data_IF_620167060029
#
_entry.id   IF_620167060029
#
_cell.length_a   1.000
_cell.length_b   1.000
_cell.length_c   1.000
_cell.angle_alpha   90.00
_cell.angle_beta   90.00
_cell.angle_gamma   90.00
#
_symmetry.space_group_name_H-M   'P 1'
#
loop_
_entity.id
_entity.type
_entity.pdbx_description
1 polymer ?
#
# COMPACT_ATOMS: atom_id res chain seq x y z
N UNK A 1 -4.25 -15.53 -15.55
CA UNK A 1 -3.29 -14.45 -15.78
C UNK A 1 -1.75 -14.35 -15.00
N UNK A 2 -0.88 -13.48 -15.92
CA UNK A 2 0.36 -13.69 -14.71
C UNK A 2 -0.12 -12.63 -13.84
N UNK A 3 0.70 -12.86 -12.51
CA UNK A 3 0.68 -11.88 -11.64
C UNK A 3 1.43 -10.68 -11.05
N UNK A 4 1.01 -9.69 -12.46
CA UNK A 4 1.39 -8.32 -12.82
C UNK A 4 0.14 -7.25 -12.83
N UNK A 5 -0.99 -7.98 -12.74
CA UNK A 5 -2.12 -7.14 -12.96
C UNK A 5 -2.92 -6.92 -11.96
N UNK A 6 -3.77 -6.33 -11.14
CA UNK A 6 -4.63 -5.91 -10.21
C UNK A 6 -6.01 -5.41 -10.83
N UNK A 7 -6.83 -6.00 -10.50
CA UNK A 7 -8.54 -5.46 -10.88
C UNK A 7 -8.59 -6.18 -11.70
N UNK A 8 -9.88 -5.63 -12.58
CA UNK A 8 -10.82 -6.33 -13.35
C UNK A 8 -11.53 -5.38 -14.48
N UNK A 9 -12.22 -4.52 -13.89
CA UNK A 9 -12.71 -3.46 -14.62
C UNK A 9 -11.39 -2.38 -14.68
N UNK A 10 -11.00 -1.73 -13.38
CA UNK A 10 -9.87 -1.36 -13.24
C UNK A 10 -8.57 -1.58 -13.18
N UNK A 11 -8.29 -2.37 -14.43
CA UNK A 11 -6.77 -3.40 -14.35
C UNK A 11 -5.62 -2.23 -13.93
N UNK A 12 -4.50 -2.66 -13.79
CA UNK A 12 -3.40 -1.96 -13.24
C UNK A 12 -2.16 -2.83 -13.98
N UNK A 13 -1.99 -2.75 -14.50
CA UNK A 13 -0.63 -3.91 -15.29
C UNK A 13 0.81 -2.96 -15.19
N UNK A 14 2.10 -3.84 -13.71
CA UNK A 14 2.97 -2.82 -13.64
C UNK A 14 4.06 -3.32 -14.35
N UNK A 15 5.26 -2.97 -14.84
CA UNK A 15 6.51 -3.05 -15.30
C UNK A 15 7.23 -2.54 -14.95
N UNK A 16 8.90 -2.77 -15.75
CA UNK A 16 9.83 -2.31 -14.96
C UNK A 16 10.86 -3.26 -13.85
N UNK A 17 11.61 -2.90 -13.43
CA UNK A 17 12.59 -3.37 -12.43
C UNK A 17 13.59 -2.36 -12.02
N UNK A 18 13.69 -2.69 -10.82
CA UNK A 18 14.49 -1.34 -9.46
C UNK A 18 15.70 -0.68 -9.95
N UNK A 19 16.27 -1.33 -10.82
CA UNK A 19 17.67 -0.66 -11.33
C UNK A 19 17.57 -0.83 -13.27
N UNK A 20 16.41 -1.41 -13.60
CA UNK A 20 16.34 -1.27 -15.19
C UNK A 20 16.08 0.23 -15.28
N UNK A 21 16.20 0.91 -16.97
CA UNK A 21 15.86 2.39 -17.21
C UNK A 21 14.70 2.75 -16.74
N UNK A 22 13.71 2.37 -16.35
CA UNK A 22 12.07 2.70 -15.72
C UNK A 22 11.12 1.90 -14.95
N UNK A 23 10.77 2.24 -14.47
CA UNK A 23 9.02 1.14 -14.30
C UNK A 23 8.09 1.91 -14.47
N UNK A 24 7.33 1.21 -14.37
CA UNK A 24 5.61 2.04 -14.87
C UNK A 24 4.52 0.94 -14.64
N UNK A 25 3.64 1.52 -14.92
CA UNK A 25 2.61 0.82 -15.53
C UNK A 25 1.30 1.54 -16.48
N UNK A 26 0.54 0.59 -16.50
CA UNK A 26 -0.79 1.13 -17.57
C UNK A 26 -1.98 0.43 -16.54
N UNK A 27 -3.03 1.81 -16.73
CA UNK A 27 -4.30 1.99 -16.16
C UNK A 27 -4.90 1.26 -17.40
N UNK A 28 -6.17 0.43 -17.88
CA UNK A 28 -6.64 -0.09 -17.98
C UNK A 28 -8.41 -0.09 -17.35
N UNK A 29 -9.12 0.50 -18.54
CA UNK A 29 -10.78 0.80 -17.66
C UNK A 29 -11.08 2.24 -16.77
N UNK A 30 -10.08 2.71 -16.78
CA UNK A 30 -10.39 4.24 -16.18
C UNK A 30 -11.64 5.19 -16.74
N UNK A 31 -12.68 5.49 -16.35
CA UNK A 31 -13.60 6.06 -16.34
C UNK A 31 -13.68 7.41 -17.33
N UNK A 32 -13.93 7.82 -18.86
CA UNK A 32 -13.43 8.95 -19.24
C UNK A 32 -14.27 9.98 -18.89
N UNK A 33 -13.82 11.59 -19.09
CA UNK A 33 -13.88 12.69 -18.84
C UNK A 33 -13.66 13.31 -17.91
N UNK A 34 -12.80 12.68 -16.70
CA UNK A 34 -11.92 13.16 -15.32
C UNK A 34 -10.87 14.11 -16.04
N UNK A 35 -10.64 14.94 -15.28
CA UNK A 35 -9.85 16.44 -15.43
C UNK A 35 -8.41 15.42 -14.89
N UNK A 36 -7.18 14.81 -15.86
CA UNK A 36 -6.27 14.28 -15.18
C UNK A 36 -4.88 15.29 -15.79
N UNK A 37 -3.99 15.20 -14.91
CA UNK A 37 -2.61 15.87 -15.07
C UNK A 37 -1.57 15.42 -14.13
N UNK A 38 -0.15 15.36 -14.33
CA UNK A 38 1.15 15.29 -13.70
C UNK A 38 0.76 15.73 -12.35
N UNK A 39 0.65 16.80 -12.05
CA UNK A 39 0.25 17.94 -10.59
C UNK A 39 -0.81 16.85 -9.86
N UNK A 40 -1.61 16.10 -10.42
CA UNK A 40 -2.73 15.37 -9.34
C UNK A 40 -1.90 14.26 -8.81
N UNK A 41 -0.78 13.24 -9.55
CA UNK A 41 -0.12 12.33 -9.45
C UNK A 41 1.12 12.71 -8.70
N UNK A 42 1.82 13.55 -9.49
CA UNK A 42 3.06 13.92 -8.10
C UNK A 42 2.95 13.87 -6.86
N UNK A 43 2.49 14.85 -6.53
CA UNK A 43 2.05 14.88 -4.67
C UNK A 43 2.17 13.63 -4.04
N UNK A 44 1.27 12.49 -4.92
CA UNK A 44 1.16 11.01 -4.22
C UNK A 44 2.44 10.72 -4.01
N UNK A 45 3.56 10.27 -5.00
CA UNK A 45 4.75 9.70 -5.30
C UNK A 45 5.48 10.43 -4.45
N UNK A 46 5.55 11.77 -4.22
CA UNK A 46 6.24 12.59 -3.62
C UNK A 46 6.35 12.47 -2.40
N UNK A 47 5.12 12.31 -1.61
CA UNK A 47 4.96 11.32 0.06
C UNK A 47 5.74 10.42 0.00
N UNK A 48 5.48 9.55 -0.97
CA UNK A 48 6.03 7.94 -0.86
C UNK A 48 7.75 7.86 -1.65
N UNK A 49 8.19 8.50 -2.16
CA UNK A 49 9.76 8.70 -2.65
C UNK A 49 10.87 8.38 -1.67
N UNK A 50 12.03 8.05 -1.66
CA UNK A 50 13.02 7.91 -1.39
C UNK A 50 13.74 9.10 -0.78
N UNK A 51 14.45 9.29 0.50
CA UNK A 51 15.20 10.46 0.47
C UNK A 51 14.07 11.57 1.23
N UNK A 52 12.96 11.66 1.41
CA UNK A 52 12.01 12.69 2.02
C UNK A 52 12.37 12.49 3.59
N UNK A 53 13.00 12.07 4.35
CA UNK A 53 13.61 12.39 6.00
C UNK A 53 14.72 11.35 5.97
N UNK A 54 16.06 11.73 6.97
CA UNK A 54 17.42 11.12 7.74
C UNK A 54 16.90 9.70 7.72
N UNK A 55 15.32 9.36 8.18
CA UNK A 55 14.78 7.93 8.57
C UNK A 55 14.57 7.22 7.75
N UNK A 56 14.59 7.27 6.07
CA UNK A 56 14.61 6.34 5.46
C UNK A 56 15.92 6.88 4.43
N UNK A 57 15.63 5.48 3.57
CA UNK A 57 17.16 5.13 3.06
C UNK A 57 17.20 6.88 1.80
N UNK A 58 18.69 6.81 1.70
CA UNK A 58 19.25 7.95 1.28
C UNK A 58 19.74 8.24 -0.22
N UNK A 59 18.78 7.10 -1.29
CA UNK A 59 18.52 7.12 -2.16
C UNK A 59 17.78 8.12 -2.65
N UNK A 60 18.29 9.03 -3.91
CA UNK A 60 17.77 10.44 -4.18
C UNK A 60 16.75 9.93 -5.79
N UNK A 61 15.39 9.76 -5.53
CA UNK A 61 14.99 9.63 -6.96
C UNK A 61 13.52 10.80 -7.14
N UNK A 62 13.41 11.12 -7.76
CA UNK A 62 12.45 12.64 -8.32
C UNK A 62 11.20 11.59 -8.53
N UNK A 63 11.48 10.48 -8.21
CA UNK A 63 9.84 9.81 -8.92
C UNK A 63 9.16 10.24 -9.91
N UNK A 64 9.64 11.36 -10.56
CA UNK A 64 8.84 12.21 -11.71
C UNK A 64 7.84 11.21 -12.58
N UNK A 65 7.02 11.78 -12.76
CA UNK A 65 5.90 10.70 -13.69
C UNK A 65 5.43 11.54 -14.69
N UNK A 66 5.55 10.06 -16.06
CA UNK A 66 5.20 10.81 -17.04
C UNK A 66 3.94 9.85 -17.45
N UNK A 67 3.14 10.80 -18.29
CA UNK A 67 1.51 10.34 -18.46
C UNK A 67 1.76 10.60 -20.26
N UNK A 68 1.88 8.77 -21.02
CA UNK A 68 2.42 9.17 -22.39
C UNK A 68 0.89 8.53 -23.18
N UNK A 69 -0.14 7.70 -22.13
CA UNK A 69 -1.10 7.96 -23.49
C UNK A 69 -2.55 8.07 -22.15
N UNK A 70 -3.95 7.78 -22.96
CA UNK A 70 -5.25 7.67 -21.93
C UNK A 70 -5.65 9.33 -21.76
N UNK A 71 -5.28 10.11 -21.79
CA UNK A 71 -5.27 12.03 -21.36
C UNK A 71 -5.15 12.59 -22.86
N UNK A 72 -6.35 13.21 -23.21
CA UNK A 72 -6.74 13.95 -24.08
C UNK A 72 -6.70 15.79 -23.73
N UNK A 73 -6.69 16.79 -23.90
CA UNK A 73 -7.31 17.97 -23.70
C UNK A 73 -7.38 17.77 -22.00
N UNK A 74 -5.91 17.34 -21.21
CA UNK A 74 -6.32 17.43 -19.80
C UNK A 74 -7.40 16.25 -19.30
N UNK A 75 -8.04 15.62 -20.13
CA UNK A 75 -8.88 14.67 -19.68
C UNK A 75 -8.91 13.15 -20.18
N UNK A 76 -8.99 12.41 -19.24
CA UNK A 76 -9.19 10.90 -19.16
C UNK A 76 -10.21 10.37 -20.77
N UNK A 77 -9.47 9.68 -21.41
CA UNK A 77 -10.48 9.32 -22.46
C UNK A 77 -11.08 7.62 -22.76
N UNK A 78 -10.76 7.11 -21.87
CA UNK A 78 -11.35 5.51 -21.40
C UNK A 78 -10.29 4.83 -21.72
N UNK A 79 -9.23 4.94 -23.11
CA UNK A 79 -8.24 4.43 -23.53
C UNK A 79 -7.19 4.29 -22.49
N UNK A 80 -5.96 3.41 -22.57
CA UNK A 80 -5.52 3.01 -21.33
C UNK A 80 -4.46 3.95 -21.39
N UNK A 81 -4.50 4.15 -19.88
CA UNK A 81 -3.13 5.41 -19.20
C UNK A 81 -2.20 4.63 -19.31
N UNK A 82 -1.06 5.13 -19.63
CA UNK A 82 0.52 4.74 -19.40
C UNK A 82 1.25 5.64 -19.00
N UNK A 83 1.93 4.98 -17.06
CA UNK A 83 2.63 5.96 -16.61
C UNK A 83 4.19 5.29 -16.32
N UNK A 84 4.84 5.85 -16.85
CA UNK A 84 6.36 5.85 -16.40
C UNK A 84 6.92 6.79 -16.10
N UNK A 85 8.06 6.54 -15.15
CA UNK A 85 8.83 6.66 -13.59
C UNK A 85 10.09 6.56 -14.11
N UNK A 86 11.17 7.19 -15.04
CA UNK A 86 12.48 6.99 -14.81
C UNK A 86 13.26 7.09 -14.10
N UNK A 87 14.10 5.85 -13.78
CA UNK A 87 15.26 5.21 -13.20
C UNK A 87 16.65 6.53 -12.65
N UNK A 88 16.96 6.62 -12.16
CA UNK A 88 18.13 8.06 -12.38
C UNK A 88 19.23 7.32 -11.06
N UNK A 89 18.83 7.11 -9.90
CA UNK A 89 19.68 6.76 -8.74
C UNK A 89 20.27 5.14 -9.07
N UNK A 90 20.76 4.67 -9.71
CA UNK A 90 20.57 3.49 -9.54
C UNK A 90 22.09 2.76 -9.91
N UNK A 91 22.62 2.39 -8.41
CA UNK A 91 23.94 2.36 -8.35
C UNK A 91 24.40 0.85 -8.42
N UNK A 92 23.89 0.22 -9.50
CA UNK A 92 24.86 -1.45 -9.68
C UNK A 92 25.75 -2.11 -9.07
N UNK A 93 27.04 -0.95 -9.07
CA UNK A 93 28.02 -1.84 -8.04
C UNK A 93 27.67 -1.45 -6.37
N UNK A 94 26.92 -1.09 -5.87
CA UNK A 94 26.52 -1.37 -4.61
C UNK A 94 26.31 -2.81 -4.41
N UNK A 95 26.15 -3.77 -5.22
CA UNK A 95 25.31 -5.03 -5.43
C UNK A 95 26.14 -6.22 -5.58
N UNK A 96 27.69 -6.15 -6.05
CA UNK A 96 28.43 -6.72 -6.95
C UNK A 96 28.48 -8.14 -6.14
N UNK A 97 28.47 -8.63 -4.53
CA UNK A 97 28.69 -9.18 -3.47
C UNK A 97 27.04 -10.02 -3.88
N UNK A 98 26.15 -9.44 -4.22
CA UNK A 98 24.45 -10.50 -4.56
C UNK A 98 24.83 -10.99 -5.50
N UNK A 99 25.51 -11.24 -6.68
CA UNK A 99 25.30 -11.74 -7.80
C UNK A 99 25.38 -13.08 -7.79
N UNK A 100 26.76 -13.72 -6.57
CA UNK A 100 26.82 -14.78 -6.19
C UNK A 100 25.75 -15.53 -5.18
N UNK A 101 25.35 -15.10 -3.81
CA UNK A 101 24.88 -15.13 -3.09
C UNK A 101 23.47 -14.69 -2.32
N UNK A 102 22.86 -15.36 -1.61
CA UNK A 102 21.37 -14.38 -1.12
C UNK A 102 21.21 -14.02 -0.25
N UNK A 103 20.30 -12.92 -0.19
CA UNK A 103 20.11 -12.39 1.07
C UNK A 103 19.27 -12.88 1.74
N UNK A 104 19.27 -13.42 3.13
CA UNK A 104 18.89 -14.13 4.42
C UNK A 104 17.12 -13.27 4.13
N UNK A 105 15.99 -14.16 4.62
CA UNK A 105 14.86 -12.86 4.34
C UNK A 105 14.73 -12.39 3.04
N UNK A 106 15.57 -12.31 1.67
CA UNK A 106 15.14 -11.57 0.70
C UNK A 106 14.71 -12.53 -0.01
N UNK A 107 13.80 -12.21 -1.23
CA UNK A 107 13.31 -12.87 -2.15
C UNK A 107 14.84 -13.55 -3.23
N UNK A 108 15.44 -13.58 -3.32
CA UNK A 108 16.69 -13.56 -4.16
C UNK A 108 17.04 -14.90 -3.91
N UNK A 109 16.57 -15.61 -3.50
CA UNK A 109 16.40 -17.16 -3.24
C UNK A 109 15.35 -17.91 -4.35
N UNK A 110 14.23 -17.21 -3.63
CA UNK A 110 12.98 -17.76 -4.76
C UNK A 110 12.65 -16.74 -5.99
N UNK A 111 13.31 -16.13 -6.34
CA UNK A 111 13.33 -15.81 -7.68
C UNK A 111 14.46 -16.25 -8.71
N UNK A 112 15.41 -16.58 -7.99
CA UNK A 112 16.65 -17.68 -8.67
C UNK A 112 16.39 -18.96 -8.98
N UNK A 113 15.34 -19.79 -7.63
CA UNK A 113 14.44 -21.00 -7.61
C UNK A 113 13.55 -20.88 -9.14
N UNK A 114 12.48 -19.83 -9.08
CA UNK A 114 11.94 -19.94 -9.64
C UNK A 114 12.07 -19.82 -11.32
N UNK A 115 12.78 -18.72 -11.52
CA UNK A 115 12.91 -18.27 -12.69
C UNK A 115 14.55 -18.64 -13.56
N UNK A 116 14.95 -19.38 -12.99
CA UNK A 116 16.51 -20.24 -13.18
C UNK A 116 17.41 -18.47 -13.35
N UNK A 117 16.91 -17.47 -13.56
CA UNK A 117 17.63 -16.21 -13.67
C UNK A 117 17.33 -14.84 -12.40
N UNK A 118 18.10 -14.12 -11.83
CA UNK A 118 17.49 -12.68 -11.52
C UNK A 118 18.21 -11.68 -11.49
N UNK A 119 17.95 -10.38 -11.57
CA UNK A 119 18.45 -9.32 -11.63
C UNK A 119 18.92 -9.14 -9.98
N UNK A 120 20.30 -9.12 -9.86
CA UNK A 120 20.95 -9.03 -8.22
C UNK A 120 21.12 -7.85 -7.89
N UNK A 121 20.72 -6.57 -9.14
CA UNK A 121 21.02 -5.38 -8.62
C UNK A 121 19.74 -4.56 -7.95
N UNK A 122 19.60 -4.63 -6.93
CA UNK A 122 18.89 -3.95 -5.85
C UNK A 122 17.28 -5.33 -5.68
N UNK A 123 17.65 -6.00 -6.50
CA UNK A 123 16.37 -7.24 -6.03
C UNK A 123 15.56 -7.09 -7.27
N UNK A 124 15.62 -6.47 -8.73
CA UNK A 124 14.48 -6.35 -9.78
C UNK A 124 13.22 -5.87 -9.32
N UNK A 125 12.04 -6.93 -9.60
CA UNK A 125 10.30 -6.82 -9.50
C UNK A 125 10.20 -7.32 -7.94
N UNK A 126 11.23 -8.26 -6.83
CA UNK A 126 10.88 -7.73 -5.51
C UNK A 126 11.05 -6.46 -4.78
N UNK A 127 11.82 -5.36 -4.98
CA UNK A 127 12.35 -4.51 -4.77
C UNK A 127 10.83 -3.83 -4.61
N UNK A 128 10.76 -2.59 -3.61
CA UNK A 128 9.87 -2.27 -2.65
C UNK A 128 9.76 -1.37 -3.39
N UNK A 129 11.30 -0.42 -4.88
CA UNK A 129 10.74 0.27 -5.65
C UNK A 129 9.31 0.27 -6.51
N UNK A 130 9.14 -0.76 -6.82
CA UNK A 130 7.92 -1.14 -7.24
C UNK A 130 6.51 -0.71 -7.32
N UNK A 131 6.22 0.10 -5.91
CA UNK A 131 5.48 0.23 -5.14
C UNK A 131 5.21 1.59 -5.75
N UNK A 132 6.55 2.33 -6.55
CA UNK A 132 6.31 3.52 -7.12
C UNK A 132 4.88 4.06 -8.67
N UNK A 133 5.19 2.73 -9.11
CA UNK A 133 3.82 2.20 -10.35
C UNK A 133 2.24 2.33 -9.47
N UNK A 134 2.39 2.00 -8.68
CA UNK A 134 1.17 1.16 -8.33
C UNK A 134 0.73 2.36 -7.00
N UNK A 135 1.58 3.72 -6.98
CA UNK A 135 1.08 4.76 -6.28
C UNK A 135 0.26 6.01 -6.93
N UNK A 136 0.91 5.78 -8.43
CA UNK A 136 0.90 6.68 -9.62
C UNK A 136 -0.46 6.40 -10.04
N UNK A 137 -0.65 4.74 -9.90
CA UNK A 137 -1.93 4.49 -10.27
C UNK A 137 -3.24 5.04 -9.19
N UNK A 138 -2.84 4.38 -8.22
CA UNK A 138 -3.74 4.84 -6.92
C UNK A 138 -4.23 6.02 -6.85
N UNK A 139 -3.28 6.82 -6.90
CA UNK A 139 -3.22 8.48 -7.39
C UNK A 139 -4.73 9.13 -8.32
N UNK A 140 -4.66 8.01 -9.52
CA UNK A 140 -5.84 8.42 -10.67
C UNK A 140 -7.46 8.00 -9.85
N UNK A 141 -7.06 6.71 -9.47
CA UNK A 141 -8.28 5.86 -8.73
C UNK A 141 -8.52 6.91 -7.71
N UNK A 142 -8.00 7.62 -6.69
CA UNK A 142 -8.25 8.27 -5.24
C UNK A 142 -8.99 9.41 -6.20
N UNK A 143 -8.35 9.82 -6.64
CA UNK A 143 -9.14 11.16 -7.07
C UNK A 143 -10.61 11.11 -8.17
N UNK A 144 -10.53 10.35 -9.20
CA UNK A 144 -11.68 9.58 -9.45
C UNK A 144 -13.13 9.44 -7.91
N UNK A 145 -13.00 8.35 -7.09
CA UNK A 145 -13.33 8.32 -6.04
C UNK A 145 -14.18 9.39 -5.16
N UNK A 146 -12.84 10.65 -5.22
CA UNK A 146 -13.05 11.49 -4.27
C UNK A 146 -13.75 12.45 -4.91
N UNK A 147 -13.62 12.43 -6.47
CA UNK A 147 -14.80 13.79 -7.44
C UNK A 147 -16.34 12.44 -7.56
N UNK A 148 -16.13 11.32 -7.36
CA UNK A 148 -17.55 11.16 -7.95
C UNK A 148 -18.45 10.52 -6.56
N UNK A 149 -17.59 10.25 -5.68
CA UNK A 149 -18.28 9.42 -4.49
C UNK A 149 -17.92 10.18 -3.02
N UNK A 150 -17.04 11.11 -2.90
CA UNK A 150 -16.36 11.97 -1.76
C UNK A 150 -15.38 10.98 -0.99
N UNK A 151 -15.48 10.05 -1.71
CA UNK A 151 -14.67 9.00 -0.61
C UNK A 151 -13.22 9.69 -0.41
N UNK A 152 -12.92 9.14 0.53
CA UNK A 152 -11.49 10.15 1.43
C UNK A 152 -11.06 8.26 2.10
N UNK A 153 -9.47 8.59 1.29
CA UNK A 153 -8.62 7.47 1.79
C UNK A 153 -7.64 8.05 2.72
N UNK A 154 -7.41 7.53 3.93
CA UNK A 154 -5.96 8.29 4.59
C UNK A 154 -5.91 6.88 5.58
N UNK A 155 -4.07 7.01 5.51
CA UNK A 155 -3.53 5.96 6.32
C UNK A 155 -2.43 6.51 6.96
N UNK A 156 -2.20 6.04 8.65
CA UNK A 156 -1.28 6.47 9.25
C UNK A 156 -0.70 5.00 9.70
N UNK A 157 0.87 5.32 10.61
CA UNK A 157 2.04 4.41 11.05
C UNK A 157 1.04 4.60 12.95
N UNK A 158 0.42 3.09 13.08
CA UNK A 158 -0.07 2.91 14.44
C UNK A 158 1.38 2.11 15.45
N UNK A 159 2.48 1.49 14.75
CA UNK A 159 3.57 0.91 15.45
C UNK A 159 5.00 1.12 14.47
N UNK A 160 5.82 1.53 15.12
CA UNK A 160 6.97 1.11 14.86
C UNK A 160 8.32 0.16 15.86
N UNK A 161 8.36 -0.80 15.57
CA UNK A 161 9.04 -1.81 15.98
C UNK A 161 7.99 -2.26 17.47
N UNK A 162 8.82 -1.95 18.69
CA UNK A 162 7.93 -2.01 19.92
C UNK A 162 7.21 -0.77 20.37
N UNK A 163 7.36 0.40 19.58
CA UNK A 163 6.69 0.90 20.02
C UNK A 163 5.34 1.19 19.07
N UNK A 164 4.30 1.50 19.91
CA UNK A 164 3.15 2.22 19.85
C UNK A 164 2.63 3.07 19.57
N UNK A 165 2.18 4.14 19.00
CA UNK A 165 1.63 4.91 18.28
C UNK A 165 0.19 4.90 18.56
N UNK A 166 -0.94 5.83 19.54
CA UNK A 166 -2.14 5.82 19.41
C UNK A 166 -2.21 6.76 18.10
N UNK A 167 -3.89 6.68 17.44
CA UNK A 167 -4.32 7.69 17.09
C UNK A 167 -4.90 9.12 18.01
N UNK A 168 -4.68 9.82 17.82
CA UNK A 168 -5.06 11.10 18.33
C UNK A 168 -5.38 12.29 17.18
N UNK A 169 -5.08 12.66 15.85
CA UNK A 169 -5.58 13.23 14.90
C UNK A 169 -5.30 13.23 13.50
N UNK A 170 -5.84 13.26 12.66
CA UNK A 170 -5.51 13.07 11.28
C UNK A 170 -4.49 14.16 10.91
N UNK A 171 -5.03 15.15 11.05
CA UNK A 171 -3.84 16.74 10.84
C UNK A 171 -2.12 16.43 11.02
N UNK A 172 -2.30 15.53 12.03
CA UNK A 172 -0.50 15.53 12.59
C UNK A 172 0.20 14.50 11.45
N UNK A 173 -0.54 13.23 11.20
CA UNK A 173 -0.11 12.70 9.76
C UNK A 173 0.46 13.20 8.90
N UNK A 174 0.61 14.47 8.57
CA UNK A 174 1.05 14.74 7.18
C UNK A 174 2.40 15.89 7.65
N UNK A 175 2.40 16.21 9.31
CA UNK A 175 3.26 16.72 9.49
C UNK A 175 4.30 16.36 10.35
N UNK A 176 5.00 14.99 10.21
CA UNK A 176 6.28 14.37 10.01
C UNK A 176 6.66 13.22 9.45
N UNK A 177 8.06 13.38 9.63
CA UNK A 177 8.52 11.88 8.85
C UNK A 177 7.28 10.83 8.88
N UNK A 178 7.35 10.54 9.91
CA UNK A 178 7.00 8.92 10.14
C UNK A 178 5.14 8.64 9.93
N UNK A 179 4.16 9.62 9.69
CA UNK A 179 3.07 9.37 9.36
C UNK A 179 2.53 9.18 10.52
N UNK A 180 3.02 9.52 11.51
CA UNK A 180 2.46 9.38 12.99
C UNK A 180 1.14 9.85 13.08
N UNK A 181 -0.29 9.90 13.46
CA UNK A 181 -1.53 10.29 13.91
C UNK A 181 -1.18 11.11 15.76
N UNK A 182 0.18 10.89 16.26
CA UNK A 182 0.59 11.49 17.75
C UNK A 182 1.92 12.34 17.73
N UNK A 183 2.01 13.61 17.17
CA UNK A 183 3.02 14.64 17.15
C UNK A 183 4.32 14.59 18.32
N UNK A 184 3.18 13.89 20.12
CA UNK A 184 4.71 13.81 20.69
C UNK A 184 5.04 12.37 21.00
N UNK A 185 4.90 11.62 20.20
CA UNK A 185 5.85 10.21 19.73
C UNK A 185 6.91 10.38 19.02
N UNK A 186 7.02 11.79 17.77
CA UNK A 186 7.57 11.84 17.34
C UNK A 186 9.35 11.60 17.91
N UNK A 187 9.47 12.07 18.52
CA UNK A 187 10.97 12.24 19.30
C UNK A 187 11.92 10.62 19.96
N UNK A 188 10.61 10.05 20.18
CA UNK A 188 10.67 8.24 20.68
C UNK A 188 11.15 7.83 19.98
N UNK A 189 10.30 7.91 18.42
CA UNK A 189 10.65 7.26 16.98
C UNK A 189 11.97 7.83 16.65
N UNK A 190 12.35 8.71 16.65
CA UNK A 190 13.16 9.40 16.36
C UNK A 190 14.62 8.83 16.83
N UNK A 191 14.57 8.91 18.61
CA UNK A 191 15.55 8.14 18.82
C UNK A 191 16.04 6.59 18.79
N UNK A 192 14.61 5.55 18.73
CA UNK A 192 14.51 4.55 18.60
C UNK A 192 15.71 4.61 17.29
N UNK A 193 15.03 4.91 15.80
CA UNK A 193 15.54 4.82 14.31
C UNK A 193 16.93 5.27 14.19
N UNK A 194 17.53 6.17 15.32
CA UNK A 194 18.89 6.55 15.05
C UNK A 194 19.89 5.14 16.19
N UNK A 195 18.91 4.35 16.94
CA UNK A 195 19.63 3.51 17.90
C UNK A 195 19.68 2.46 16.69
N UNK A 196 18.80 1.82 15.98
CA UNK A 196 18.64 1.16 15.04
C UNK A 196 19.70 1.23 13.91
N UNK A 197 20.37 2.14 13.48
CA UNK A 197 21.19 2.65 12.63
C UNK A 197 22.42 2.50 13.28
N UNK A 198 22.60 2.92 14.43
CA UNK A 198 23.79 2.17 15.07
C UNK A 198 24.55 1.08 15.29
N UNK A 199 22.87 0.05 15.76
CA UNK A 199 22.76 -1.58 15.62
C UNK A 199 23.44 -1.98 14.04
N UNK A 200 23.05 -1.48 13.27
CA UNK A 200 22.72 -1.73 11.73
C UNK A 200 21.60 -2.66 11.47
N UNK A 201 21.15 -2.57 12.22
CA UNK A 201 19.62 -3.44 11.98
C UNK A 201 18.19 -2.91 11.80
N UNK A 202 17.44 -3.78 11.46
CA UNK A 202 16.03 -2.95 11.07
C UNK A 202 14.79 -3.15 12.29
N UNK A 203 13.83 -2.79 11.66
CA UNK A 203 12.31 -3.00 12.71
C UNK A 203 11.14 -3.09 11.47
N UNK A 204 10.46 -4.10 11.96
CA UNK A 204 8.79 -3.97 11.61
C UNK A 204 8.41 -2.20 12.29
N UNK A 205 6.37 -2.72 11.09
CA UNK A 205 6.02 -1.53 11.48
C UNK A 205 4.15 -2.18 11.58
N UNK A 206 3.60 -1.03 11.85
CA UNK A 206 1.46 -1.26 11.51
C UNK A 206 1.47 0.04 10.95
N UNK A 207 1.03 -0.47 9.54
CA UNK A 207 0.15 0.72 9.39
C UNK A 207 -1.30 0.30 9.49
N UNK A 208 -1.67 1.42 9.05
CA UNK A 208 -3.69 1.71 9.26
C UNK A 208 -3.99 2.66 7.71
N UNK A 209 -5.31 2.13 7.59
CA UNK A 209 -5.60 3.16 6.11
C UNK A 209 -6.95 2.80 6.13
N UNK A 210 -7.55 3.87 6.48
CA UNK A 210 -9.30 3.68 6.20
C UNK A 210 -9.92 4.75 5.13
N UNK A 211 -11.01 4.21 4.89
CA UNK A 211 -11.66 4.78 3.93
C UNK A 211 -12.78 5.10 3.84
N UNK A 212 -13.43 6.22 4.29
CA UNK A 212 -14.51 7.26 4.75
C UNK A 212 -15.44 7.56 3.37
N UNK A 213 -16.54 7.37 3.43
CA UNK A 213 -17.67 7.91 2.11
C UNK A 213 -17.94 6.52 1.40
N UNK A 214 -17.51 5.42 1.48
CA UNK A 214 -17.66 4.33 0.57
C UNK A 214 -19.21 3.79 0.52
N UNK A 215 -20.63 3.75 -0.24
CA UNK A 215 -21.03 3.30 -0.32
C UNK A 215 -21.73 2.03 -0.12
N UNK A 216 -22.70 1.90 0.54
CA UNK A 216 -23.26 0.42 0.81
C UNK A 216 -23.03 -0.28 -0.45
N UNK A 217 -22.87 -1.72 -0.43
CA UNK A 217 -22.89 -2.64 -1.79
C UNK A 217 -21.84 -3.02 -2.58
N UNK A 218 -20.73 -2.48 -1.90
CA UNK A 218 -19.45 -2.62 -2.98
C UNK A 218 -19.26 -4.11 -2.60
N UNK A 219 -18.87 -4.54 -3.33
CA UNK A 219 -18.18 -6.25 -2.95
C UNK A 219 -19.40 -7.32 -3.54
N UNK A 220 -18.74 -8.49 -3.16
CA UNK A 220 -19.91 -9.70 -3.60
C UNK A 220 -19.37 -10.81 -2.90
N UNK A 221 -20.92 -12.01 -2.64
CA UNK A 221 -20.25 -12.66 -2.41
C UNK A 221 -19.56 -14.23 -2.78
N UNK A 222 -18.78 -14.85 -2.02
CA UNK A 222 -18.10 -15.87 -2.25
C UNK A 222 -16.32 -15.42 -2.95
N UNK A 223 -16.15 -15.48 -4.06
CA UNK A 223 -15.12 -15.15 -4.04
C UNK A 223 -14.96 -13.70 -4.38
N UNK A 224 -15.26 -12.88 -4.90
CA UNK A 224 -15.24 -11.30 -4.96
C UNK A 224 -15.32 -11.14 -3.71
N UNK A 225 -15.41 -11.29 -2.79
CA UNK A 225 -15.59 -10.43 -1.56
C UNK A 225 -14.57 -8.92 -1.48
N UNK A 226 -14.86 -7.81 -0.96
CA UNK A 226 -14.12 -6.77 -1.00
C UNK A 226 -13.46 -6.94 0.31
N UNK A 227 -13.34 -7.75 1.09
CA UNK A 227 -12.56 -7.60 2.21
C UNK A 227 -11.00 -9.03 2.06
N UNK A 228 -11.76 -9.58 1.16
CA UNK A 228 -10.70 -10.82 0.61
C UNK A 228 -9.94 -10.05 -0.08
N UNK A 229 -10.30 -9.40 -1.66
CA UNK A 229 -9.65 -8.49 -2.69
C UNK A 229 -8.91 -7.35 -1.88
N UNK A 230 -9.18 -6.71 -0.83
CA UNK A 230 -8.31 -5.55 -0.19
C UNK A 230 -7.19 -6.67 0.62
N UNK A 231 -7.14 -7.54 1.17
CA UNK A 231 -6.22 -8.38 1.70
C UNK A 231 -5.49 -8.97 0.82
N UNK A 232 -5.71 -9.33 -0.67
CA UNK A 232 -5.07 -10.29 -1.59
C UNK A 232 -4.63 -8.86 -2.03
N UNK A 233 -4.85 -7.91 -1.99
CA UNK A 233 -3.98 -6.45 -3.17
C UNK A 233 -3.13 -5.91 -2.05
N UNK A 234 -3.10 -6.13 -0.64
CA UNK A 234 -2.33 -5.43 0.81
C UNK A 234 -1.21 -6.19 0.94
N UNK A 235 -1.39 -7.83 0.70
CA UNK A 235 -0.26 -8.77 0.90
C UNK A 235 0.53 -8.73 -0.19
N UNK A 236 -0.06 -8.02 -1.14
CA UNK A 236 1.17 -7.89 -2.74
C UNK A 236 2.33 -6.82 -2.36
N UNK A 237 1.67 -5.96 -1.33
CA UNK A 237 2.81 -5.21 -0.74
C UNK A 237 4.22 -5.29 -0.62
N UNK A 238 5.31 -4.97 -0.93
CA UNK A 238 6.60 -5.76 -0.45
C UNK A 238 6.79 -5.34 1.27
N UNK A 239 7.17 -6.45 1.54
CA UNK A 239 7.33 -6.52 3.08
C UNK A 239 6.08 -6.74 4.37
N UNK A 240 4.80 -6.97 3.43
CA UNK A 240 4.05 -7.09 4.00
C UNK A 240 4.03 -8.92 4.33
N UNK A 241 3.05 -8.57 5.82
CA UNK A 241 3.16 -10.25 6.85
C UNK A 241 2.12 -10.28 7.19
N UNK A 242 1.04 -9.33 7.36
CA UNK A 242 -0.27 -9.68 8.14
C UNK A 242 -1.38 -8.61 7.21
N UNK A 243 -2.71 -8.79 7.27
CA UNK A 243 -3.74 -7.95 6.92
C UNK A 243 -4.58 -8.07 7.94
N UNK A 244 -5.14 -7.50 8.46
CA UNK A 244 -6.44 -7.70 9.56
C UNK A 244 -7.60 -6.53 8.62
N UNK A 245 -8.95 -7.26 8.93
CA UNK A 245 -9.90 -5.87 8.63
C UNK A 245 -10.97 -5.69 10.14
N UNK A 246 -11.01 -4.45 10.26
CA UNK A 246 -11.66 -4.31 11.17
C UNK A 246 -11.20 -4.72 12.78
N UNK A 247 -11.89 -5.53 13.62
CA UNK A 247 -11.07 -5.80 14.57
C UNK A 247 -9.87 -7.03 14.37
N UNK A 248 -9.60 -7.29 13.64
CA UNK A 248 -9.22 -8.57 12.90
C UNK A 248 -8.61 -9.82 13.71
N UNK A 249 -7.49 -10.04 14.00
CA UNK A 249 -7.45 -11.30 15.14
C UNK A 249 -8.26 -11.04 16.72
N UNK A 250 -8.20 -9.62 17.08
CA UNK A 250 -9.33 -9.29 18.15
C UNK A 250 -10.49 -10.36 18.20
N UNK A 251 -10.90 -9.95 17.18
CA UNK A 251 -12.50 -10.24 17.17
C UNK A 251 -12.16 -12.27 17.79
N UNK A 252 -11.27 -13.07 18.09
CA UNK A 252 -11.10 -14.06 19.09
C UNK A 252 -11.35 -14.25 20.41
N UNK A 253 -10.83 -13.40 20.86
CA UNK A 253 -11.27 -12.47 22.08
C UNK A 253 -12.81 -12.42 22.59
N UNK A 254 -13.15 -10.96 21.73
CA UNK A 254 -14.86 -11.07 21.65
C UNK A 254 -15.81 -12.44 21.69
N UNK A 255 -17.09 -11.81 22.62
CA UNK A 255 -18.35 -12.74 22.39
C UNK A 255 -18.68 -11.91 21.27
N UNK A 256 -19.91 -12.71 20.73
CA UNK A 256 -20.83 -12.13 19.88
C UNK A 256 -21.43 -10.79 19.51
N UNK A 257 -21.76 -10.71 21.27
CA UNK A 257 -22.50 -9.44 21.60
C UNK A 257 -21.61 -8.23 21.51
N UNK A 258 -20.05 -8.56 21.74
CA UNK A 258 -19.23 -7.58 21.29
C UNK A 258 -18.78 -6.89 20.36
N UNK A 259 -18.90 -8.12 19.27
CA UNK A 259 -18.35 -8.25 18.18
C UNK A 259 -19.70 -7.74 16.77
N UNK A 260 -20.95 -7.51 17.87
CA UNK A 260 -21.90 -7.54 16.48
C UNK A 260 -22.12 -5.48 16.44
N UNK A 261 -22.20 -5.55 15.00
CA UNK A 261 -22.20 -3.78 14.71
C UNK A 261 -23.82 -3.67 14.61
N UNK A 262 -24.42 -3.46 16.07
CA UNK A 262 -26.03 -2.79 16.10
C UNK A 262 -25.83 -2.07 15.25
N UNK A 263 -27.28 -1.78 14.58
CA UNK A 263 -28.25 -1.24 13.45
C UNK A 263 -29.39 -0.19 14.09
N UNK A 264 -29.23 0.80 13.99
CA UNK A 264 -30.26 1.47 14.83
C UNK A 264 -30.74 2.80 13.42
N UNK A 265 -31.67 3.10 13.98
CA UNK A 265 -32.40 4.34 12.53
C UNK A 265 -31.47 5.24 12.28
N UNK A 266 -30.54 5.45 13.29
CA UNK A 266 -29.80 6.86 13.39
C UNK A 266 -28.25 6.35 13.01
N UNK A 267 -27.98 5.11 12.43
CA UNK A 267 -26.73 4.68 12.24
C UNK A 267 -26.09 3.58 13.15
N UNK A 268 -25.31 2.83 12.57
CA UNK A 268 -24.33 1.58 13.29
C UNK A 268 -23.69 1.95 14.19
N UNK A 269 -24.09 1.31 15.57
CA UNK A 269 -23.65 1.44 16.89
C UNK A 269 -21.47 1.07 17.11
N UNK A 270 -20.84 -0.05 16.24
CA UNK A 270 -19.86 -0.39 16.69
C UNK A 270 -19.81 -0.60 15.02
N UNK A 271 -18.33 -0.67 14.75
CA UNK A 271 -17.69 -0.88 13.55
C UNK A 271 -16.63 -1.92 13.66
N UNK A 272 -16.86 -3.32 14.51
CA UNK A 272 -15.66 -4.32 14.58
C UNK A 272 -15.59 -5.01 13.37
N UNK A 273 -16.49 -5.28 12.30
CA UNK A 273 -16.37 -6.11 11.16
C UNK A 273 -15.71 -4.99 10.29
N UNK A 274 -15.14 -3.47 10.69
CA UNK A 274 -14.39 -2.46 9.70
C UNK A 274 -14.79 -2.46 8.35
N UNK A 275 -16.33 -2.15 8.70
CA UNK A 275 -16.76 -1.55 7.09
C UNK A 275 -17.89 -2.68 6.01
N UNK A 276 -17.37 -4.08 6.69
CA UNK A 276 -17.49 -5.15 5.57
C UNK A 276 -18.69 -6.08 6.21
N UNK A 277 -19.64 -6.70 5.67
CA UNK A 277 -20.31 -7.70 5.87
C UNK A 277 -20.57 -8.99 4.68
N UNK A 278 -20.47 -9.88 5.13
CA UNK A 278 -20.96 -10.55 3.96
C UNK A 278 -20.03 -10.21 3.19
N UNK A 279 -19.07 -9.89 2.37
CA UNK A 279 -17.87 -9.29 1.68
C UNK A 279 -18.47 -7.97 1.15
N UNK A 280 -19.40 -7.31 1.16
CA UNK A 280 -19.85 -6.21 0.90
C UNK A 280 -19.86 -4.92 1.27
N UNK A 281 -19.53 -3.91 1.24
CA UNK A 281 -19.30 -2.72 2.17
C UNK A 281 -20.91 -2.61 2.94
N UNK A 282 -21.12 -1.83 3.67
CA UNK A 282 -21.62 -1.32 4.92
C UNK A 282 -22.04 0.35 4.34
N UNK A 283 -21.28 0.94 4.29
CA UNK A 283 -21.24 1.87 4.31
C UNK A 283 -20.49 2.78 5.81
N UNK A 284 -20.19 2.42 6.16
CA UNK A 284 -19.19 2.53 7.05
C UNK A 284 -17.67 3.17 6.82
N UNK A 285 -16.84 3.44 7.76
CA UNK A 285 -15.49 3.50 7.02
C UNK A 285 -14.97 1.77 7.02
N UNK A 286 -14.18 1.71 5.92
CA UNK A 286 -13.36 0.53 5.83
C UNK A 286 -12.11 0.88 6.43
N UNK A 287 -11.78 -0.25 7.59
CA UNK A 287 -10.49 0.17 8.25
C UNK A 287 -10.10 -1.33 7.86
N UNK A 288 -8.58 -1.17 7.77
CA UNK A 288 -7.75 -1.95 7.04
C UNK A 288 -6.54 -1.91 8.31
N UNK A 289 -5.54 -2.86 8.91
CA UNK A 289 -4.05 -2.79 9.28
C UNK A 289 -3.21 -3.68 8.89
N UNK A 290 -2.01 -3.47 8.31
CA UNK A 290 -1.16 -4.01 8.11
C UNK A 290 0.24 -4.51 8.71
N UNK A 291 0.21 -5.37 8.86
CA UNK A 291 1.89 -5.87 9.68
C UNK A 291 3.19 -5.44 8.35
N UNK A 292 3.83 -5.15 8.74
CA UNK A 292 5.24 -4.62 7.54
C UNK A 292 6.52 -5.34 8.54
N UNK A 293 6.93 -6.82 7.85
CA UNK A 293 8.15 -7.14 8.78
C UNK A 293 9.46 -6.29 8.84
N UNK A 294 10.14 -6.32 9.08
CA UNK A 294 11.93 -5.65 9.32
C UNK A 294 12.57 -5.65 8.12
N UNK A 295 12.99 -4.59 7.10
CA UNK A 295 13.54 -4.79 5.93
C UNK A 295 15.21 -5.96 6.27
N UNK A 296 14.96 -6.51 5.52
CA UNK A 296 15.53 -7.87 4.88
C UNK A 296 17.56 -7.73 4.77
N UNK A 297 17.85 -6.64 4.54
CA UNK A 297 18.85 -5.83 4.11
C UNK A 297 19.22 -4.99 5.34
N UNK A 298 20.32 -5.89 6.20
CA UNK A 298 21.00 -4.93 7.37
C UNK A 298 22.41 -5.24 7.31
N UNK A 299 23.11 -4.57 8.04
CA UNK A 299 24.38 -4.48 8.36
C UNK A 299 25.13 -5.89 9.40
N UNK A 300 24.31 -6.47 9.90
CA UNK A 300 24.45 -7.61 10.59
C UNK A 300 24.69 -8.82 10.23
N UNK A 301 25.91 -9.32 10.10
CA UNK A 301 26.77 -10.49 9.22
C UNK A 301 25.63 -11.91 9.73
N UNK A 302 25.10 -12.60 8.72
CA UNK A 302 24.25 -13.61 8.61
C UNK A 302 24.37 -15.03 8.00
N UNK A 303 24.74 -15.93 8.09
CA UNK A 303 23.94 -17.40 7.48
C UNK A 303 23.23 -17.00 6.23
N UNK A 304 24.02 -17.79 5.27
CA UNK A 304 23.04 -17.80 4.14
C UNK A 304 24.33 -18.96 3.23
N UNK A 305 23.66 -19.00 1.69
CA UNK A 305 24.32 -20.04 0.66
C UNK A 305 24.60 -18.69 -0.49
N UNK A 306 25.63 -19.60 -1.16
CA UNK A 306 26.00 -19.31 -2.75
C UNK A 306 24.83 -19.95 -3.92
N UNK A 307 25.08 -19.62 -4.89
CA UNK A 307 24.41 -19.90 -6.25
C UNK A 307 24.90 -21.73 -5.96
N UNK A 308 25.91 -22.31 -5.72
CA UNK A 308 26.20 -23.33 -5.65
C UNK A 308 26.07 -24.13 -4.57
N UNK A 309 25.26 -23.26 -3.47
CA UNK A 309 24.53 -24.06 -2.50
C UNK A 309 25.77 -24.16 -0.99
N UNK A 310 26.52 -23.57 -1.45
CA UNK A 310 28.21 -23.68 -0.15
C UNK A 310 27.92 -22.61 0.75
N UNK A 311 27.85 -22.98 1.88
CA UNK A 311 27.41 -22.11 3.15
C UNK A 311 28.57 -21.36 3.17
N UNK A 312 28.10 -19.44 3.43
CA UNK A 312 28.70 -18.14 3.09
C UNK A 312 28.22 -17.62 4.58
N UNK A 313 29.12 -16.43 4.90
CA UNK A 313 28.55 -15.40 5.69
C UNK A 313 28.40 -14.04 5.04
N UNK A 314 27.20 -13.67 5.31
CA UNK A 314 26.89 -12.56 4.51
C UNK A 314 26.45 -11.49 4.97
N UNK A 315 26.74 -10.14 4.30
CA UNK A 315 26.73 -8.85 5.02
C UNK A 315 25.74 -7.99 3.82
N UNK A 316 24.94 -7.15 4.22
CA UNK A 316 24.06 -6.10 3.20
C UNK A 316 25.02 -4.98 3.24
N UNK A 317 25.42 -4.06 2.48
CA UNK A 317 26.15 -3.14 2.40
C UNK A 317 25.52 -2.29 1.48
N UNK A 318 24.92 -1.09 1.84
CA UNK A 318 24.33 -0.60 1.02
C UNK A 318 23.30 0.31 1.62
N UNK A 319 22.39 1.52 0.78
CA UNK A 319 21.51 2.62 1.21
C UNK A 319 19.87 1.92 1.45
N UNK A 320 19.67 1.27 2.41
CA UNK A 320 18.52 0.70 2.57
C UNK A 320 17.41 1.16 3.95
N UNK A 321 16.61 0.99 3.75
CA UNK A 321 15.72 1.70 4.75
C UNK A 321 15.69 0.81 6.10
N UNK A 322 15.81 1.47 7.43
CA UNK A 322 15.74 0.82 8.29
C UNK A 322 14.27 0.17 8.78
N UNK A 323 13.49 1.20 8.26
CA UNK A 323 12.11 0.25 8.43
C UNK A 323 11.47 0.98 7.27
N UNK A 324 10.97 -0.43 6.04
CA UNK A 324 10.10 0.30 5.18
C UNK A 324 8.69 0.69 5.28
N UNK A 325 8.31 0.22 6.72
CA UNK A 325 6.78 0.98 6.66
C UNK A 325 6.73 2.22 7.27
N UNK A 326 7.56 2.83 7.09
CA UNK A 326 7.15 4.42 7.28
C UNK A 326 6.92 5.13 5.77
N UNK A 327 7.23 4.25 5.09
CA UNK A 327 6.90 4.62 3.38
C UNK A 327 5.84 4.14 2.67
N UNK A 328 5.41 3.05 3.93
CA UNK A 328 4.05 2.35 3.25
C UNK A 328 3.13 3.05 3.25
N UNK A 329 2.80 3.84 4.38
CA UNK A 329 1.35 5.08 4.28
C UNK A 329 0.83 5.28 3.49
N UNK A 330 1.49 5.84 2.16
CA UNK A 330 1.08 6.55 0.82
C UNK A 330 0.39 5.00 -0.13
N UNK A 331 1.62 3.79 0.07
CA UNK A 331 1.45 2.44 -0.84
C UNK A 331 0.11 2.07 -0.59
N UNK A 332 -0.20 1.79 0.54
CA UNK A 332 -1.58 1.43 1.33
C UNK A 332 -2.75 2.07 1.45
N UNK A 333 -2.88 3.39 1.09
CA UNK A 333 -3.74 4.43 0.54
C UNK A 333 -4.00 4.16 -0.97
N UNK A 334 -3.19 4.12 -1.67
CA UNK A 334 -3.32 3.82 -3.00
C UNK A 334 -3.81 2.64 -3.22
N UNK A 335 -3.58 1.24 -3.16
CA UNK A 335 -4.02 0.13 -2.93
C UNK A 335 -4.88 0.26 -2.67
N UNK A 336 -5.64 0.35 -1.79
CA UNK A 336 -6.78 0.42 -0.81
C UNK A 336 -7.98 1.27 -2.33
N UNK A 337 -7.48 2.50 -2.91
CA UNK A 337 -8.26 3.29 -3.89
C UNK A 337 -8.50 2.17 -5.32
N UNK A 338 -7.37 1.42 -5.64
CA UNK A 338 -7.29 0.58 -6.56
C UNK A 338 -8.38 -0.42 -6.35
N UNK A 339 -8.90 -0.95 -5.21
CA UNK A 339 -9.98 -2.37 -4.87
C UNK A 339 -10.58 -1.51 -5.17
N UNK A 340 -10.95 -0.33 -4.45
CA UNK A 340 -12.11 0.30 -4.09
C UNK A 340 -13.18 0.24 -6.05
N UNK A 341 -12.28 0.93 -6.42
CA UNK A 341 -12.51 1.72 -7.78
C UNK A 341 -13.08 0.40 -8.87
N UNK A 342 -12.26 -0.67 -8.57
CA UNK A 342 -12.66 -1.93 -9.23
C UNK A 342 -13.77 -2.51 -8.94
N UNK A 343 -14.32 -2.02 -7.38
CA UNK A 343 -15.84 -2.72 -7.02
C UNK A 343 -16.67 -1.54 -7.12
N UNK A 344 -16.26 -0.08 -7.57
CA UNK A 344 -17.43 0.51 -7.82
C UNK A 344 -17.98 0.28 -9.08
N UNK A 345 -17.08 0.16 -9.99
CA UNK A 345 -16.64 -0.21 -11.77
C UNK A 345 -17.78 -1.27 -11.80
N UNK A 346 -17.21 -2.54 -11.07
CA UNK A 346 -18.39 -3.58 -10.93
C UNK A 346 -19.58 -3.81 -10.29
N UNK A 347 -19.86 -3.16 -9.21
CA UNK A 347 -21.73 -2.70 -8.62
C UNK A 347 -21.72 -2.14 -9.61
N UNK A 348 -21.62 -1.18 -10.31
CA UNK A 348 -22.30 -0.10 -11.36
C UNK A 348 -22.68 -0.93 -12.81
N UNK A 349 -21.80 -1.66 -12.71
CA UNK A 349 -22.06 -2.65 -14.25
C UNK A 349 -22.84 -3.91 -13.89
N UNK A 350 -22.82 -4.18 -12.86
CA UNK A 350 -24.29 -5.38 -12.35
C UNK A 350 -25.69 -4.82 -11.81
N UNK A 351 -24.94 -3.95 -10.70
CA UNK A 351 -26.24 -3.47 -9.52
C UNK A 351 -26.46 -1.83 -10.20
N UNK A 352 -26.18 -1.73 -10.62
CA UNK A 352 -26.20 0.23 -10.79
C UNK A 352 -27.78 0.55 -10.65
N UNK A 353 -28.60 -0.25 -11.12
CA UNK A 353 -30.20 -0.06 -11.56
C UNK A 353 -31.02 -0.88 -10.09
N UNK A 354 -30.48 -1.17 -9.30
CA UNK A 354 -31.04 -1.39 -8.25
C UNK A 354 -31.44 -0.87 -7.10
N UNK A 355 -33.08 -0.58 -6.47
CA UNK A 355 -33.27 0.08 -5.61
C UNK A 355 -33.80 -0.49 -4.81
N UNK A 356 -33.49 -1.31 -3.27
CA UNK A 356 -33.79 -1.39 -2.18
C UNK A 356 -35.30 -1.23 -1.66
N UNK A 357 -35.43 0.39 -2.53
CA UNK A 357 -36.19 1.00 -1.56
C UNK A 357 -36.50 1.09 -0.24
N UNK A 358 -35.14 1.06 0.42
CA UNK A 358 -34.35 1.62 2.06
C UNK A 358 -33.28 2.37 1.80
N UNK A 359 -33.58 3.51 2.36
CA UNK A 359 -32.58 4.43 2.60
C UNK A 359 -31.64 4.11 3.19
N UNK A 360 -30.29 4.00 3.14
CA UNK A 360 -29.06 3.65 3.15
C UNK A 360 -29.00 4.28 4.86
N UNK A 361 -28.71 3.64 6.06
CA UNK A 361 -28.63 4.24 7.33
C UNK A 361 -27.34 5.11 7.36
N UNK A 362 -27.64 6.18 8.45
CA UNK A 362 -26.00 6.50 8.68
C UNK A 362 -24.60 5.72 8.91
N UNK A 363 -23.33 5.91 8.52
CA UNK A 363 -22.26 5.42 8.92
C UNK A 363 -22.11 5.04 10.46
N UNK A 364 -22.43 5.70 11.32
CA UNK A 364 -22.37 5.91 13.17
C UNK A 364 -23.58 6.57 13.70
N UNK A 365 -24.24 5.85 13.71
CA UNK A 365 -24.96 6.31 15.49
C UNK A 365 -24.69 7.45 16.24
N UNK A 366 -23.00 7.62 16.50
CA UNK A 366 -22.39 8.28 17.20
C UNK A 366 -22.09 10.05 16.09
N UNK A 367 -22.03 10.69 15.84
CA UNK A 367 -21.44 11.62 14.63
C UNK A 367 -20.10 11.63 15.37
N UNK A 368 -18.94 11.69 14.53
CA UNK A 368 -17.46 12.00 15.03
C UNK A 368 -17.45 13.46 15.21
N UNK A 369 -17.18 13.68 16.27
CA UNK A 369 -16.54 14.88 17.00
C UNK A 369 -15.34 15.53 16.66
#
# INVERSE_FOLDING_TARGET
MAGNTLGRLFAVTTFGESHGPAIGCVIDGCPPGMALDVADIQPELDRRRPGTSRHVTQRQEPDAVEILSGVFEGRTTGTPIALVIRNQDARSRDYGNLAETFRPGHADYTYFQKYGLRDHRGGGRSSARLTAPLVAAGAVARKWLAEHHGIRIRGYLSQLGEIAVPFRRWEDVGQNPFFVADQDKVPELEAYMDQLRRDGDSCGARVEVEASGVPVGWGAPLYDRLDADIAHAMMAINAVKGVEIGAGFGAVTQRGSQHGDELTPEGFVGNEAGGILGGISTGQDIRVSLAIKPTSSIRIERRSIDREGKPVMMQTLGRHDPCVGIRATPIVEAVLALVLIDHCLLHRAQCGDVDSGLAPIPASAHPTQ
#
